data_IF_757757000862
#
_entry.id   IF_757757000862
#
_cell.length_a   1.000
_cell.length_b   1.000
_cell.length_c   1.000
_cell.angle_alpha   90.00
_cell.angle_beta   90.00
_cell.angle_gamma   90.00
#
_symmetry.space_group_name_H-M   'P 1'
#
loop_
_entity.id
_entity.type
_entity.pdbx_description
1 polymer ?
#
# COMPACT_ATOMS: atom_id res chain seq x y z
N UNK A 1 -2.37 -38.29 31.14
CA UNK A 1 -3.26 -38.06 29.63
C UNK A 1 -2.55 -36.79 28.92
N UNK A 2 -2.04 -37.44 27.81
CA UNK A 2 -1.45 -36.74 26.93
C UNK A 2 -2.11 -36.16 26.15
N UNK A 3 -2.36 -34.73 25.85
CA UNK A 3 -3.17 -34.05 24.52
C UNK A 3 -2.10 -33.49 23.62
N UNK A 4 -2.56 -34.84 22.69
CA UNK A 4 -1.86 -34.52 21.11
C UNK A 4 -2.48 -33.03 20.77
N UNK A 5 -1.19 -32.34 19.93
CA UNK A 5 -1.31 -31.48 19.14
C UNK A 5 -1.97 -31.43 17.85
N UNK A 6 -3.14 -30.76 16.97
CA UNK A 6 -3.14 -30.56 15.67
C UNK A 6 -2.28 -30.77 15.07
N UNK A 7 -1.78 -31.57 14.23
CA UNK A 7 -0.62 -31.47 12.66
C UNK A 7 -1.52 -30.22 11.73
N UNK A 8 -0.54 -29.19 11.33
CA UNK A 8 -0.75 -28.22 10.75
C UNK A 8 -0.37 -28.92 9.01
N UNK A 9 -1.92 -29.01 8.45
CA UNK A 9 -2.00 -29.34 7.28
C UNK A 9 -1.27 -28.60 6.02
N UNK A 10 -0.35 -29.13 5.25
CA UNK A 10 0.89 -28.41 4.69
C UNK A 10 -0.07 -27.59 3.25
N UNK A 11 -0.06 -26.34 3.05
CA UNK A 11 -0.84 -25.58 1.85
C UNK A 11 -1.36 -24.42 2.49
N UNK A 12 -0.97 -23.42 2.97
CA UNK A 12 -1.69 -22.29 2.70
C UNK A 12 -1.54 -21.38 1.08
N UNK A 13 -2.23 -20.84 0.32
CA UNK A 13 -2.24 -20.53 -0.66
C UNK A 13 -1.42 -19.23 -0.88
N UNK A 14 -0.54 -19.76 -1.92
CA UNK A 14 0.07 -17.70 -2.64
C UNK A 14 -0.51 -16.60 -2.44
N UNK A 15 -0.41 -15.86 -1.21
CA UNK A 15 -1.26 -14.79 -1.75
C UNK A 15 -2.02 -13.70 -3.48
N UNK A 16 -2.76 -13.45 -3.55
CA UNK A 16 -3.55 -13.32 -4.61
C UNK A 16 -2.36 -12.43 -5.78
N UNK A 17 -1.86 -11.52 -5.56
CA UNK A 17 -0.29 -11.15 -6.07
C UNK A 17 0.24 -11.62 -6.59
N UNK A 18 0.37 -12.90 -6.50
CA UNK A 18 1.66 -14.09 -6.57
C UNK A 18 0.86 -15.03 -7.41
N UNK A 19 -0.75 -14.71 -7.81
CA UNK A 19 -1.55 -15.34 -9.39
C UNK A 19 -0.93 -14.97 -10.40
N UNK A 20 -1.44 -12.98 -10.10
CA UNK A 20 -1.64 -11.93 -10.83
C UNK A 20 -0.38 -11.69 -11.65
N UNK A 21 0.76 -11.91 -10.95
CA UNK A 21 2.17 -12.03 -11.25
C UNK A 21 2.75 -13.09 -11.87
N UNK A 22 2.14 -13.93 -11.53
CA UNK A 22 3.05 -14.99 -11.49
C UNK A 22 2.54 -16.31 -12.37
N UNK A 23 0.76 -16.40 -12.56
CA UNK A 23 0.20 -17.18 -13.55
C UNK A 23 0.84 -17.14 -14.76
N UNK A 24 1.56 -16.38 -15.65
CA UNK A 24 2.58 -16.66 -17.04
C UNK A 24 3.98 -17.13 -17.06
N UNK A 25 3.99 -18.53 -15.88
CA UNK A 25 5.10 -19.04 -16.46
C UNK A 25 6.31 -18.86 -17.22
N UNK A 26 7.90 -18.76 -15.88
CA UNK A 26 9.09 -18.19 -16.65
C UNK A 26 9.05 -17.24 -16.97
N UNK A 27 10.27 -16.87 -15.95
CA UNK A 27 11.29 -15.03 -15.35
C UNK A 27 11.34 -14.51 -16.35
N UNK A 28 9.84 -13.74 -17.34
CA UNK A 28 10.43 -12.76 -18.47
C UNK A 28 9.65 -11.67 -17.47
N UNK A 29 10.62 -10.76 -17.19
CA UNK A 29 10.23 -9.20 -16.27
C UNK A 29 9.17 -8.37 -17.45
N UNK A 30 9.48 -8.90 -18.91
CA UNK A 30 8.70 -7.82 -19.68
C UNK A 30 7.51 -8.53 -20.30
N UNK A 31 6.95 -9.81 -20.00
CA UNK A 31 5.76 -10.27 -20.21
C UNK A 31 4.47 -9.65 -20.06
N UNK A 32 4.66 -8.93 -18.69
CA UNK A 32 3.34 -8.34 -18.35
C UNK A 32 3.45 -6.87 -18.92
N UNK A 33 4.23 -6.24 -19.44
CA UNK A 33 4.31 -5.28 -20.47
C UNK A 33 3.94 -5.60 -21.85
N UNK A 34 4.07 -6.56 -22.12
CA UNK A 34 3.50 -7.06 -23.60
C UNK A 34 1.77 -7.55 -23.50
N UNK A 35 1.57 -8.05 -22.45
CA UNK A 35 0.18 -8.34 -22.26
C UNK A 35 -0.51 -7.19 -22.65
N UNK A 36 0.12 -5.90 -22.14
CA UNK A 36 -0.69 -4.31 -22.18
C UNK A 36 -0.63 -3.80 -23.63
N UNK A 37 0.13 -4.46 -24.86
CA UNK A 37 0.31 -3.96 -26.33
C UNK A 37 1.25 -2.55 -26.45
N UNK A 38 1.63 -2.10 -25.37
CA UNK A 38 2.15 -1.15 -25.63
C UNK A 38 3.79 -0.90 -25.62
N UNK A 39 4.10 0.00 -26.35
CA UNK A 39 5.20 0.63 -26.23
C UNK A 39 5.39 1.56 -25.34
N UNK A 40 6.87 1.38 -24.43
CA UNK A 40 7.28 2.15 -23.35
C UNK A 40 6.50 3.50 -24.06
N UNK A 41 6.02 4.36 -23.08
CA UNK A 41 5.63 5.90 -23.82
C UNK A 41 6.43 6.47 -23.03
N UNK A 42 7.92 7.61 -23.96
CA UNK A 42 8.57 8.19 -23.38
C UNK A 42 8.37 9.07 -22.81
N UNK A 43 8.38 9.15 -21.18
CA UNK A 43 8.19 10.24 -19.98
C UNK A 43 9.09 11.63 -20.56
N UNK A 44 9.01 12.47 -20.70
CA UNK A 44 10.06 13.18 -20.76
C UNK A 44 11.48 13.38 -20.23
N UNK A 45 12.21 13.72 -21.26
CA UNK A 45 13.43 13.22 -20.51
C UNK A 45 13.40 14.41 -18.82
N UNK A 46 13.05 13.81 -17.72
CA UNK A 46 13.94 14.17 -16.25
C UNK A 46 15.79 14.28 -16.23
N UNK A 47 16.18 14.93 -15.48
CA UNK A 47 17.34 15.22 -15.54
C UNK A 47 18.70 14.44 -15.28
N UNK A 48 19.40 14.33 -16.66
CA UNK A 48 20.46 13.19 -16.61
C UNK A 48 21.17 13.09 -15.60
N UNK A 49 20.88 13.55 -14.45
CA UNK A 49 21.81 13.43 -12.69
C UNK A 49 20.78 12.14 -12.35
N UNK A 50 19.55 11.71 -12.55
CA UNK A 50 18.94 10.65 -12.11
C UNK A 50 18.79 9.41 -12.55
N UNK A 51 19.32 9.60 -14.17
CA UNK A 51 19.70 7.91 -14.58
C UNK A 51 21.27 7.78 -14.19
N UNK A 52 21.66 8.11 -13.74
CA UNK A 52 23.20 7.48 -12.59
C UNK A 52 22.99 6.86 -11.85
N UNK A 53 21.83 7.34 -10.88
CA UNK A 53 21.42 6.52 -9.90
C UNK A 53 20.01 6.05 -10.35
N UNK A 54 19.65 5.79 -10.95
CA UNK A 54 18.36 4.58 -10.89
C UNK A 54 19.36 3.62 -12.04
N UNK A 55 20.30 3.74 -12.86
CA UNK A 55 21.37 2.06 -13.01
C UNK A 55 22.12 1.51 -11.97
N UNK A 56 22.32 2.61 -10.79
CA UNK A 56 22.92 1.72 -9.50
C UNK A 56 21.52 0.69 -9.11
N UNK A 57 20.13 1.25 -8.65
CA UNK A 57 18.83 0.70 -8.51
C UNK A 57 18.86 -0.84 -9.36
N UNK A 58 19.15 -1.93 -9.09
CA UNK A 58 18.78 -3.07 -10.19
C UNK A 58 17.81 -3.83 -9.35
N UNK A 59 17.86 -3.79 -7.86
CA UNK A 59 16.36 -4.53 -7.74
C UNK A 59 15.77 -3.82 -6.54
N UNK A 60 14.31 -3.36 -7.46
CA UNK A 60 13.50 -2.57 -6.13
C UNK A 60 12.45 -3.40 -6.02
N UNK A 61 12.72 -4.45 -4.60
CA UNK A 61 11.41 -5.31 -3.94
C UNK A 61 10.06 -4.50 -3.81
N UNK A 62 9.45 -5.39 -4.29
CA UNK A 62 8.01 -4.61 -3.88
C UNK A 62 7.47 -5.37 -2.31
N UNK A 63 7.44 -4.98 -1.25
CA UNK A 63 6.49 -5.34 -0.17
C UNK A 63 5.10 -5.34 0.27
N UNK A 64 4.32 -6.22 -0.21
CA UNK A 64 3.44 -6.21 -0.01
C UNK A 64 2.57 -6.57 0.95
N UNK A 65 2.01 -5.93 1.79
CA UNK A 65 1.59 -5.97 2.92
C UNK A 65 -0.15 -6.83 3.00
N UNK A 66 -0.07 -7.28 4.28
CA UNK A 66 -1.67 -8.55 4.21
C UNK A 66 -3.07 -7.67 3.42
N UNK A 67 -3.07 -6.52 4.50
CA UNK A 67 -4.09 -5.68 3.70
C UNK A 67 -4.26 -5.58 2.12
N UNK A 68 -2.74 -5.13 1.45
CA UNK A 68 -3.17 -5.16 0.24
C UNK A 68 -3.32 -6.05 -0.55
N UNK A 69 -2.33 -7.69 0.14
CA UNK A 69 -2.25 -8.83 -0.71
C UNK A 69 -4.33 -9.40 -0.65
N UNK A 70 -4.34 -9.41 0.55
CA UNK A 70 -6.04 -10.31 0.84
C UNK A 70 -7.27 -9.53 0.21
N UNK A 71 -6.99 -8.18 0.93
CA UNK A 71 -8.31 -7.22 0.40
C UNK A 71 -8.61 -6.44 -0.73
N UNK A 72 -7.28 -5.62 -1.09
CA UNK A 72 -7.18 -4.37 -2.52
C UNK A 72 -5.47 -4.83 -2.92
N UNK A 73 -5.48 -6.42 -3.93
CA UNK A 73 -4.16 -6.86 -4.66
C UNK A 73 -4.41 -5.79 -5.73
N UNK A 74 -5.09 -5.05 -6.45
CA UNK A 74 -4.66 -4.37 -7.58
C UNK A 74 -3.93 -3.05 -7.11
N UNK A 75 -3.88 -2.63 -5.95
CA UNK A 75 -2.93 -1.37 -5.63
C UNK A 75 -1.54 -2.03 -5.74
N UNK A 76 -1.04 -3.03 -5.14
CA UNK A 76 0.38 -3.84 -5.82
C UNK A 76 0.87 -4.23 -6.84
N UNK A 77 -0.51 -4.29 -7.63
CA UNK A 77 -0.41 -4.36 -9.39
C UNK A 77 -0.21 -3.30 -9.97
N UNK A 78 -1.15 -2.09 -9.48
CA UNK A 78 -0.91 -0.93 -9.65
C UNK A 78 0.23 0.05 -9.42
N UNK A 79 0.94 -0.31 -8.29
CA UNK A 79 2.45 0.30 -7.86
C UNK A 79 2.98 -0.53 -8.90
N UNK A 80 3.23 -1.42 -9.09
CA UNK A 80 4.39 -2.25 -10.18
C UNK A 80 4.31 -1.95 -11.43
N UNK A 81 2.86 -1.65 -12.02
CA UNK A 81 3.05 -0.91 -13.11
C UNK A 81 3.10 0.42 -13.41
N UNK A 82 3.24 1.30 -12.68
CA UNK A 82 3.51 2.69 -12.09
C UNK A 82 5.51 2.82 -12.14
N UNK A 83 5.90 1.90 -11.10
CA UNK A 83 7.71 1.80 -11.38
C UNK A 83 8.03 1.29 -12.66
N UNK A 84 7.42 0.47 -13.31
CA UNK A 84 7.96 -0.28 -14.80
C UNK A 84 7.82 0.63 -15.54
N UNK A 85 6.79 1.57 -15.57
CA UNK A 85 6.37 2.93 -16.84
C UNK A 85 7.46 3.78 -16.41
N UNK A 86 8.08 4.19 -15.27
CA UNK A 86 8.66 4.82 -14.83
C UNK A 86 10.43 4.33 -15.21
N UNK A 87 10.60 3.18 -15.49
CA UNK A 87 11.87 2.35 -15.95
C UNK A 87 12.86 1.23 -14.70
N UNK A 88 11.93 1.11 -13.37
CA UNK A 88 12.36 0.26 -12.41
C UNK A 88 11.75 -1.16 -12.62
N UNK A 89 12.72 -1.96 -12.97
CA UNK A 89 12.92 -3.84 -12.63
C UNK A 89 12.22 -3.64 -11.35
N UNK A 90 11.05 -4.52 -11.21
CA UNK A 90 10.64 -4.73 -10.16
C UNK A 90 10.64 -6.46 -9.89
N UNK A 91 11.25 -6.59 -8.39
CA UNK A 91 10.62 -7.92 -8.11
C UNK A 91 9.94 -7.77 -7.02
N UNK A 92 8.88 -9.22 -6.91
CA UNK A 92 8.05 -9.82 -5.58
C UNK A 92 8.57 -10.93 -5.02
N UNK A 93 9.02 -10.95 -3.99
CA UNK A 93 9.38 -11.97 -3.01
C UNK A 93 8.61 -12.63 -2.69
N UNK A 94 7.80 -13.85 -3.73
CA UNK A 94 6.83 -14.31 -3.12
C UNK A 94 6.80 -14.89 -1.18
N UNK A 95 7.85 -15.26 -0.83
CA UNK A 95 7.92 -15.56 0.50
C UNK A 95 7.47 -14.51 1.73
N UNK A 96 7.15 -13.14 0.86
CA UNK A 96 7.13 -12.40 2.05
C UNK A 96 5.72 -12.62 2.66
N UNK A 97 5.12 -12.21 3.99
CA UNK A 97 4.12 -11.85 4.57
C UNK A 97 3.72 -10.94 5.32
N UNK A 98 3.05 -10.41 6.56
CA UNK A 98 2.46 -9.18 7.23
C UNK A 98 4.25 -8.43 7.96
N UNK A 99 3.67 -7.21 7.82
CA UNK A 99 5.02 -6.23 8.35
C UNK A 99 4.86 -6.79 9.94
N UNK A 100 3.70 -7.35 10.53
CA UNK A 100 3.54 -7.88 12.03
C UNK A 100 3.30 -6.74 12.93
N UNK A 101 2.38 -5.20 12.77
CA UNK A 101 2.15 -4.52 13.56
C UNK A 101 0.63 -4.86 14.23
N UNK A 102 0.04 -5.88 13.58
CA UNK A 102 -1.14 -6.05 14.80
C UNK A 102 -0.93 -6.90 15.82
N UNK A 103 -0.14 -7.81 15.88
CA UNK A 103 0.60 -8.37 16.84
C UNK A 103 1.89 -7.61 17.73
N UNK A 104 2.55 -6.81 17.05
CA UNK A 104 3.29 -5.57 18.01
C UNK A 104 2.35 -4.72 18.77
N UNK A 105 1.40 -4.04 18.04
CA UNK A 105 0.63 -3.15 18.44
C UNK A 105 -0.46 -3.24 19.93
N UNK A 106 -0.55 -4.81 19.63
CA UNK A 106 -1.41 -5.47 20.65
C UNK A 106 -0.28 -6.33 21.66
N UNK A 107 0.85 -5.69 21.97
CA UNK A 107 1.80 -6.90 23.13
C UNK A 107 2.38 -7.97 22.89
N UNK A 108 1.99 -8.55 21.71
CA UNK A 108 2.30 -9.57 21.42
C UNK A 108 3.97 -9.83 20.56
N UNK A 109 5.11 -9.62 21.09
CA UNK A 109 6.27 -8.93 20.76
C UNK A 109 6.98 -10.17 20.51
N UNK A 110 6.86 -11.50 21.01
CA UNK A 110 7.40 -13.00 20.94
C UNK A 110 6.53 -13.43 19.63
N UNK A 111 5.67 -13.29 18.95
CA UNK A 111 4.85 -13.32 17.92
C UNK A 111 5.05 -12.36 16.87
N UNK A 112 5.31 -11.65 17.05
CA UNK A 112 5.97 -10.36 15.97
C UNK A 112 7.37 -10.56 15.70
N UNK A 113 8.03 -10.97 16.60
CA UNK A 113 9.53 -11.38 16.09
C UNK A 113 10.03 -11.71 15.22
N UNK A 114 9.09 -13.09 15.02
CA UNK A 114 9.69 -14.37 13.87
C UNK A 114 9.20 -13.62 12.69
N UNK A 115 8.20 -12.84 12.15
CA UNK A 115 7.94 -11.81 11.14
C UNK A 115 8.52 -11.19 10.63
N UNK A 116 9.37 -9.91 11.37
CA UNK A 116 10.30 -9.05 11.25
C UNK A 116 11.24 -9.70 11.15
N UNK A 117 12.08 -10.92 11.76
CA UNK A 117 13.20 -11.54 11.29
C UNK A 117 13.08 -12.32 9.47
N UNK A 118 11.72 -12.61 9.49
CA UNK A 118 11.41 -13.12 7.95
C UNK A 118 11.35 -12.30 7.04
N UNK A 119 11.16 -10.87 7.36
CA UNK A 119 11.10 -9.72 6.44
C UNK A 119 12.77 -9.39 6.40
N UNK A 120 13.59 -9.66 7.44
CA UNK A 120 14.99 -8.96 7.37
C UNK A 120 15.54 -10.19 5.87
N UNK A 121 15.37 -11.27 6.67
CA UNK A 121 16.03 -12.03 5.83
C UNK A 121 15.38 -12.24 4.24
N UNK A 122 14.33 -11.83 3.83
CA UNK A 122 13.03 -12.06 2.40
C UNK A 122 13.98 -10.55 1.76
N UNK A 123 13.96 -9.49 2.04
CA UNK A 123 14.68 -8.27 1.55
C UNK A 123 16.05 -7.95 2.09
N UNK A 124 16.79 -9.02 2.28
CA UNK A 124 18.10 -8.98 2.57
C UNK A 124 19.10 -8.07 0.79
N UNK A 125 18.57 -8.40 -0.05
CA UNK A 125 19.35 -8.48 -1.31
C UNK A 125 18.68 -7.32 -2.15
N UNK A 126 17.48 -6.34 -1.06
CA UNK A 126 16.81 -5.65 -2.28
C UNK A 126 17.82 -4.32 -2.04
N UNK A 127 17.66 -3.86 -3.53
CA UNK A 127 18.52 -1.62 -3.39
C UNK A 127 17.69 -0.52 -2.78
N UNK A 128 15.70 -1.18 -3.15
CA UNK A 128 15.24 -0.47 -2.61
C UNK A 128 14.01 -1.35 -1.74
N UNK A 129 13.09 -1.04 -1.13
CA UNK A 129 11.91 -1.92 -0.72
C UNK A 129 11.14 -0.73 -0.88
N UNK A 130 9.74 -1.03 -1.66
CA UNK A 130 8.97 -0.27 -2.26
C UNK A 130 7.30 -0.64 -1.18
N UNK A 131 6.79 -0.01 -0.36
CA UNK A 131 5.43 -0.74 0.00
C UNK A 131 4.24 0.32 0.17
N UNK A 132 3.35 0.08 -0.62
CA UNK A 132 1.92 1.13 -0.70
C UNK A 132 1.49 1.06 0.46
N UNK A 133 1.46 1.36 1.40
CA UNK A 133 1.10 1.10 3.17
C UNK A 133 1.97 2.07 3.80
N UNK A 134 1.65 3.11 4.29
CA UNK A 134 2.46 4.23 5.62
C UNK A 134 2.61 3.48 6.54
N UNK A 135 1.53 2.78 6.82
CA UNK A 135 1.81 1.84 8.23
C UNK A 135 2.75 0.83 8.79
N UNK A 136 2.86 0.24 7.10
CA UNK A 136 3.55 -0.71 7.44
C UNK A 136 5.06 -0.25 6.97
N UNK A 137 5.06 0.63 6.46
CA UNK A 137 6.37 1.29 6.00
C UNK A 137 6.68 1.72 7.61
N UNK A 138 6.04 2.30 8.28
CA UNK A 138 6.31 2.88 9.29
C UNK A 138 7.00 1.53 10.68
N UNK A 139 6.18 0.54 10.20
CA UNK A 139 6.46 -0.72 11.41
C UNK A 139 7.98 -0.99 10.57
N UNK A 140 8.74 -1.32 9.95
CA UNK A 140 9.81 -1.77 9.04
C UNK A 140 10.96 -0.59 9.83
N UNK A 141 10.12 0.37 9.83
CA UNK A 141 11.27 1.86 9.64
C UNK A 141 11.55 1.82 11.30
N UNK A 142 10.51 2.11 11.88
CA UNK A 142 10.65 2.86 13.20
C UNK A 142 10.77 1.57 14.46
N UNK A 143 9.70 0.66 14.35
CA UNK A 143 9.50 0.09 15.48
C UNK A 143 10.28 -1.18 15.51
N UNK A 144 10.55 -1.75 13.97
CA UNK A 144 11.80 -3.24 14.20
C UNK A 144 13.13 -2.95 14.73
N UNK A 145 13.54 -1.70 15.19
CA UNK A 145 14.61 -1.71 15.80
C UNK A 145 14.00 -2.47 17.57
N UNK A 146 12.69 -1.74 18.57
CA UNK A 146 12.45 -2.35 19.75
C UNK A 146 12.36 -3.68 19.22
N UNK A 147 11.35 -3.80 18.48
CA UNK A 147 11.00 -5.42 18.19
C UNK A 147 12.30 -6.61 18.25
N UNK A 148 13.93 -6.08 17.54
CA UNK A 148 14.63 -6.59 16.90
C UNK A 148 15.61 -7.01 18.54
N UNK A 149 15.50 -5.73 19.19
CA UNK A 149 16.57 -5.56 19.99
C UNK A 149 17.43 -6.91 20.72
N UNK A 150 18.59 -7.09 20.63
CA UNK A 150 19.34 -8.24 21.26
C UNK A 150 19.01 -9.59 20.22
N UNK A 151 18.29 -9.50 19.04
CA UNK A 151 18.33 -10.56 18.41
C UNK A 151 19.87 -10.63 17.30
N UNK A 152 20.00 -11.54 16.43
CA UNK A 152 21.02 -11.65 15.65
C UNK A 152 20.58 -10.71 14.30
N UNK A 153 19.28 -10.56 14.01
CA UNK A 153 18.44 -9.94 12.61
C UNK A 153 18.97 -7.94 12.63
N UNK A 154 19.32 -7.51 14.23
CA UNK A 154 19.52 -6.55 14.62
C UNK A 154 20.96 -5.99 13.48
N UNK A 155 21.77 -6.28 13.52
CA UNK A 155 22.96 -6.39 12.82
C UNK A 155 22.43 -5.85 11.24
N UNK A 156 21.50 -6.67 10.72
CA UNK A 156 21.55 -6.27 9.20
C UNK A 156 20.10 -5.16 9.39
N UNK A 157 19.47 -4.82 10.57
CA UNK A 157 18.52 -4.03 10.40
C UNK A 157 18.88 -2.41 9.82
N UNK A 158 19.43 -1.46 9.91
CA UNK A 158 20.24 -0.68 10.04
C UNK A 158 20.04 -0.45 8.35
N UNK A 159 20.42 -1.45 7.68
CA UNK A 159 20.63 -1.88 6.32
C UNK A 159 19.34 -1.45 5.32
N UNK A 160 18.39 -2.24 6.14
CA UNK A 160 16.60 -2.58 5.46
C UNK A 160 16.02 -1.58 5.46
N UNK A 161 16.37 -1.04 6.95
CA UNK A 161 15.30 0.21 7.38
C UNK A 161 15.39 1.50 6.22
N UNK A 162 16.71 1.55 6.35
CA UNK A 162 17.28 2.81 5.25
C UNK A 162 16.83 3.19 3.71
N UNK A 163 16.51 1.56 3.26
CA UNK A 163 16.10 1.25 1.88
C UNK A 163 14.56 0.96 1.75
N UNK A 164 13.70 1.05 2.97
CA UNK A 164 12.75 0.74 3.00
C UNK A 164 11.81 1.75 2.94
N UNK A 165 10.82 2.29 1.99
CA UNK A 165 10.05 3.45 1.40
C UNK A 165 8.63 3.16 1.39
N UNK A 166 7.66 4.31 1.58
CA UNK A 166 6.33 4.01 1.33
C UNK A 166 6.56 4.73 -0.11
N UNK A 167 5.67 4.14 -0.79
CA UNK A 167 5.28 4.47 -2.54
C UNK A 167 5.62 6.07 -2.95
N UNK A 168 5.05 6.66 -2.86
CA UNK A 168 4.76 8.10 -2.83
C UNK A 168 5.92 9.10 -2.72
N UNK A 169 6.68 8.44 -0.97
CA UNK A 169 8.08 8.65 -0.87
C UNK A 169 9.14 8.05 -1.79
N UNK A 170 8.89 7.19 -2.36
CA UNK A 170 10.26 6.45 -3.53
C UNK A 170 10.07 7.18 -4.87
N UNK A 171 8.88 7.07 -4.79
CA UNK A 171 8.92 8.13 -6.32
C UNK A 171 9.51 9.39 -6.19
N UNK A 172 9.06 10.55 -5.29
CA UNK A 172 9.39 11.81 -5.21
C UNK A 172 10.88 12.18 -4.58
N UNK A 173 11.27 11.25 -3.17
CA UNK A 173 12.45 11.39 -2.61
C UNK A 173 13.68 10.54 -3.37
N UNK A 174 13.38 9.80 -4.26
CA UNK A 174 14.44 8.59 -4.47
C UNK A 174 14.42 8.70 -5.94
N UNK A 175 13.66 8.38 -6.67
CA UNK A 175 13.23 8.57 -7.70
C UNK A 175 13.58 9.73 -8.32
N UNK A 176 12.91 10.98 -8.13
CA UNK A 176 13.05 11.81 -8.41
C UNK A 176 11.92 12.56 -9.26
N UNK A 177 10.75 11.51 -9.35
CA UNK A 177 9.53 11.74 -10.39
C UNK A 177 8.22 12.48 -9.50
N UNK A 178 7.89 13.22 -10.04
CA UNK A 178 6.51 13.47 -9.80
C UNK A 178 5.29 13.38 -10.96
N UNK A 179 5.77 13.11 -12.23
CA UNK A 179 5.04 12.97 -13.73
C UNK A 179 4.95 11.58 -13.33
N UNK A 180 3.97 10.59 -13.29
CA UNK A 180 4.23 9.46 -13.88
C UNK A 180 2.98 9.31 -15.54
N UNK A 181 3.16 10.31 -15.53
CA UNK A 181 2.10 10.25 -16.72
C UNK A 181 0.47 9.92 -16.80
N UNK A 182 0.41 9.88 -15.31
CA UNK A 182 -1.38 9.73 -14.82
C UNK A 182 -2.43 10.54 -15.40
N UNK A 183 -3.44 10.21 -15.88
CA UNK A 183 -4.72 10.54 -16.23
C UNK A 183 -6.16 10.01 -15.40
N UNK A 184 -6.54 11.19 -14.35
CA UNK A 184 -7.65 10.69 -13.57
C UNK A 184 -8.67 11.88 -13.51
N UNK A 185 -9.83 12.64 -14.50
CA UNK A 185 -10.29 13.94 -14.52
C UNK A 185 -11.90 13.54 -13.48
N UNK A 186 -10.82 13.85 -12.20
CA UNK A 186 -11.95 13.76 -10.77
C UNK A 186 -12.06 14.77 -9.77
N UNK A 187 -12.52 15.08 -8.98
CA UNK A 187 -12.34 15.53 -8.20
C UNK A 187 -11.89 15.20 -6.74
N UNK A 188 -10.59 14.92 -6.32
CA UNK A 188 -10.15 13.82 -5.11
C UNK A 188 -9.86 14.75 -3.96
N UNK A 189 -9.68 14.30 -3.04
CA UNK A 189 -9.84 14.77 -1.30
C UNK A 189 -8.48 13.53 -0.81
N UNK A 190 -7.73 14.38 0.09
CA UNK A 190 -6.83 13.68 0.64
C UNK A 190 -6.33 13.01 2.07
N UNK A 191 -6.73 12.02 2.44
CA UNK A 191 -6.41 12.16 3.87
C UNK A 191 -5.14 11.53 4.43
N UNK A 192 -4.85 12.56 5.29
CA UNK A 192 -3.19 11.91 5.86
C UNK A 192 -3.00 10.85 6.53
N UNK A 193 -2.79 10.03 6.17
CA UNK A 193 -2.41 8.67 7.32
C UNK A 193 -1.70 8.65 8.16
N UNK A 194 -1.94 8.83 9.60
CA UNK A 194 -1.55 9.07 10.76
C UNK A 194 0.05 8.86 10.96
N UNK A 195 0.05 7.27 10.56
CA UNK A 195 1.41 6.42 10.45
C UNK A 195 2.27 7.11 9.17
N UNK A 196 1.97 7.66 8.24
CA UNK A 196 2.81 8.19 7.08
C UNK A 196 2.96 9.77 7.61
N UNK A 197 1.76 10.83 7.95
CA UNK A 197 2.32 11.97 8.66
C UNK A 197 3.44 12.19 9.32
N UNK A 198 2.75 11.45 10.94
CA UNK A 198 3.75 11.59 12.17
C UNK A 198 5.10 10.87 11.63
N UNK A 199 5.56 9.64 11.47
CA UNK A 199 6.25 8.82 11.46
C UNK A 199 7.31 8.77 10.19
N UNK A 200 6.49 8.58 8.92
CA UNK A 200 7.57 8.99 7.99
C UNK A 200 7.78 10.32 6.95
N UNK A 201 7.06 11.56 8.07
CA UNK A 201 7.01 12.65 7.68
C UNK A 201 6.01 13.18 6.02
N UNK A 202 5.48 12.39 6.00
CA UNK A 202 5.02 12.28 4.41
C UNK A 202 3.64 13.01 4.28
N UNK A 203 3.69 14.37 4.05
CA UNK A 203 2.79 14.94 3.79
C UNK A 203 2.68 16.23 1.72
N UNK A 204 3.90 16.50 1.60
CA UNK A 204 3.78 17.03 0.53
C UNK A 204 3.80 16.19 -1.16
N UNK A 205 4.98 14.98 -0.69
CA UNK A 205 5.28 13.70 -1.58
C UNK A 205 3.73 13.51 -2.18
N UNK A 206 2.49 13.12 -1.59
CA UNK A 206 1.53 12.67 -1.90
C UNK A 206 0.73 13.65 -3.01
N UNK A 207 0.76 14.68 -2.53
CA UNK A 207 -0.09 16.09 -2.93
C UNK A 207 0.97 16.53 -4.28
N UNK A 208 2.15 16.15 -4.17
CA UNK A 208 3.03 16.17 -5.34
C UNK A 208 2.81 15.67 -6.31
N UNK A 209 2.61 14.40 -6.34
CA UNK A 209 2.23 13.00 -7.42
C UNK A 209 0.94 14.08 -7.63
N UNK A 210 -0.14 14.01 -6.90
CA UNK A 210 -2.00 14.31 -7.11
C UNK A 210 -1.71 15.62 -8.18
N UNK A 211 -1.02 16.55 -7.81
CA UNK A 211 -1.08 17.57 -8.54
C UNK A 211 -0.20 17.43 -10.34
N UNK A 212 -0.02 16.77 -10.11
CA UNK A 212 0.87 16.01 -11.83
C UNK A 212 -0.38 15.11 -12.32
N UNK A 213 -1.17 15.43 -11.92
CA UNK A 213 -2.23 13.68 -12.77
C UNK A 213 -2.92 14.81 -13.27
N UNK A 214 -3.19 14.10 -14.73
CA UNK A 214 -4.04 15.09 -15.67
C UNK A 214 -5.60 15.11 -15.55
N UNK A 215 -5.90 16.29 -15.13
CA UNK A 215 -7.45 16.06 -14.86
C UNK A 215 -8.21 16.26 -13.64
N UNK A 216 -7.27 16.01 -12.70
CA UNK A 216 -7.35 15.90 -11.53
C UNK A 216 -7.33 17.10 -10.98
N UNK A 217 -8.70 17.54 -9.72
CA UNK A 217 -8.89 18.41 -9.13
C UNK A 217 -8.58 17.79 -7.90
N UNK A 218 -7.29 18.53 -6.92
CA UNK A 218 -6.98 18.18 -5.49
C UNK A 218 -7.80 19.29 -4.51
N UNK A 219 -8.61 18.66 -3.55
CA UNK A 219 -9.53 19.56 -2.90
C UNK A 219 -9.00 19.23 -1.16
N UNK A 220 -8.71 20.20 -0.92
CA UNK A 220 -8.46 19.65 0.51
C UNK A 220 -9.50 19.57 1.65
N UNK A 221 -9.94 18.56 1.85
CA UNK A 221 -10.92 18.52 3.14
C UNK A 221 -10.60 18.80 4.57
N UNK A 222 -11.60 19.18 5.51
CA UNK A 222 -11.16 20.16 6.65
C UNK A 222 -10.81 18.67 7.16
N UNK A 223 -9.73 19.39 8.37
CA UNK A 223 -9.02 18.12 8.84
C UNK A 223 -8.61 16.77 8.68
N UNK A 224 -7.94 17.21 6.91
CA UNK A 224 -6.97 15.89 6.58
C UNK A 224 -6.29 15.21 7.48
N UNK A 225 -5.56 15.69 8.22
CA UNK A 225 -4.64 15.58 9.41
C UNK A 225 -5.01 13.91 10.41
N UNK A 226 -6.42 14.55 10.64
CA UNK A 226 -7.35 13.42 11.95
C UNK A 226 -7.24 12.16 11.50
N UNK A 227 -6.82 11.53 12.69
CA UNK A 227 -7.24 9.81 12.47
C UNK A 227 -8.51 9.54 11.37
N UNK A 228 -8.60 8.06 11.06
CA UNK A 228 -9.33 7.85 10.69
C UNK A 228 -10.56 6.78 11.33
N UNK A 229 -9.86 6.60 12.06
CA UNK A 229 -10.17 5.68 13.61
C UNK A 229 -9.97 4.58 13.58
N UNK A 230 -9.07 3.58 12.47
CA UNK A 230 -9.14 2.26 12.03
C UNK A 230 -8.30 1.50 13.05
N UNK A 231 -6.79 2.45 13.58
CA UNK A 231 -6.26 1.51 14.14
C UNK A 231 -5.75 -0.01 14.18
N UNK A 232 -5.74 -0.41 13.27
CA UNK A 232 -6.01 -1.95 13.30
C UNK A 232 -6.70 -2.60 14.49
N UNK A 233 -6.27 -3.40 15.48
CA UNK A 233 -6.85 -3.78 16.39
C UNK A 233 -7.39 -3.17 17.42
N UNK A 234 -7.10 -1.83 16.88
CA UNK A 234 -7.97 -0.39 17.92
C UNK A 234 -9.61 -0.15 17.70
N UNK A 235 -9.71 -0.44 16.40
CA UNK A 235 -11.14 -0.93 15.67
C UNK A 235 -11.92 -2.03 16.20
N UNK A 236 -11.45 -3.32 16.21
CA UNK A 236 -11.70 -4.37 16.93
C UNK A 236 -12.10 -3.94 18.38
N UNK A 237 -10.90 -4.05 19.12
CA UNK A 237 -10.78 -3.37 20.35
C UNK A 237 -12.01 -2.22 21.37
N UNK A 238 -12.59 -1.02 20.29
CA UNK A 238 -12.93 -0.11 20.62
C UNK A 238 -14.01 0.42 19.39
N UNK A 239 -14.75 -0.35 19.43
CA UNK A 239 -15.14 -0.03 18.05
C UNK A 239 -16.37 1.48 18.32
N UNK A 240 -16.80 1.44 19.43
CA UNK A 240 -17.90 2.91 19.01
C UNK A 240 -16.83 3.73 19.10
N UNK A 241 -15.89 3.83 19.57
CA UNK A 241 -14.91 5.04 19.57
C UNK A 241 -14.33 5.38 18.31
N UNK A 242 -13.49 3.82 17.24
CA UNK A 242 -13.49 4.04 16.18
C UNK A 242 -14.35 4.32 15.20
N UNK A 243 -15.57 4.10 15.21
CA UNK A 243 -16.57 4.41 14.31
C UNK A 243 -16.99 5.70 14.86
N UNK A 244 -16.71 6.38 15.85
CA UNK A 244 -17.17 7.64 15.68
C UNK A 244 -16.29 8.67 15.32
N UNK A 245 -15.08 8.32 15.54
CA UNK A 245 -13.52 9.29 14.43
C UNK A 245 -14.02 8.48 13.12
N UNK A 246 -14.40 7.63 12.84
CA UNK A 246 -14.38 7.76 11.27
C UNK A 246 -16.04 8.14 10.36
N UNK A 247 -16.50 7.80 11.11
CA UNK A 247 -17.80 9.29 11.03
C UNK A 247 -17.41 10.44 10.43
N UNK A 248 -16.84 11.42 12.04
CA UNK A 248 -16.15 12.36 11.76
C UNK A 248 -15.28 12.78 10.29
N UNK A 249 -14.40 11.57 10.39
CA UNK A 249 -13.93 11.82 9.24
C UNK A 249 -14.33 11.91 7.83
N UNK A 250 -15.47 11.05 7.66
CA UNK A 250 -16.27 10.82 6.71
C UNK A 250 -17.24 11.85 6.43
N UNK A 251 -17.46 12.26 7.40
CA UNK A 251 -18.36 14.22 7.34
C UNK A 251 -17.34 14.80 6.70
N UNK A 252 -16.10 15.06 6.93
CA UNK A 252 -15.15 16.10 6.64
C UNK A 252 -14.83 16.02 5.31
N UNK A 253 -14.82 14.47 4.25
CA UNK A 253 -14.83 13.99 3.15
C UNK A 253 -15.87 14.70 2.76
N UNK A 254 -17.72 14.09 2.84
CA UNK A 254 -18.43 14.67 1.85
C UNK A 254 -18.46 16.35 1.89
N UNK A 255 -18.12 17.00 3.37
CA UNK A 255 -17.89 18.29 3.53
C UNK A 255 -16.77 19.16 2.01
N UNK A 256 -16.24 18.37 1.70
CA UNK A 256 -15.11 18.60 0.43
C UNK A 256 -15.70 18.58 -0.43
N UNK A 257 -16.80 17.85 -0.79
CA UNK A 257 -17.56 17.81 -1.95
C UNK A 257 -16.73 16.85 -3.27
N UNK A 258 -15.55 16.53 -2.47
CA UNK A 258 -14.64 15.30 -3.64
C UNK A 258 -15.80 13.95 -3.91
N UNK A 259 -15.46 13.53 -5.24
CA UNK A 259 -15.94 12.16 -5.96
C UNK A 259 -15.07 11.53 -5.12
N UNK A 260 -13.31 11.31 -5.15
CA UNK A 260 -12.70 10.58 -4.50
C UNK A 260 -11.98 10.73 -3.18
N UNK A 261 -12.10 10.09 -1.85
CA UNK A 261 -11.32 10.32 -1.24
C UNK A 261 -9.80 8.92 -1.09
N UNK A 262 -8.78 9.92 -1.37
CA UNK A 262 -7.29 9.16 -1.49
C UNK A 262 -6.44 9.36 -0.51
N UNK A 263 -5.81 8.13 -0.74
CA UNK A 263 -4.58 8.07 0.90
C UNK A 263 -3.41 7.34 0.63
N UNK A 264 -2.67 6.99 1.72
CA UNK A 264 -1.32 6.01 0.84
C UNK A 264 -1.30 4.54 1.77
N UNK A 265 -2.60 5.01 2.49
CA UNK A 265 -2.88 3.58 3.88
C UNK A 265 -4.07 2.85 2.96
N UNK A 266 -4.15 1.49 2.37
CA UNK A 266 -5.61 0.92 2.26
C UNK A 266 -6.00 0.52 3.68
N UNK A 267 -6.08 -0.03 4.77
CA UNK A 267 -6.29 0.08 6.21
C UNK A 267 -7.27 1.62 6.48
N UNK A 268 -6.86 2.42 6.00
CA UNK A 268 -7.42 3.97 6.65
C UNK A 268 -8.55 3.73 5.19
N UNK A 269 -8.55 3.47 3.88
CA UNK A 269 -9.36 3.91 3.47
C UNK A 269 -10.70 2.36 3.45
N UNK A 270 -10.00 1.21 3.77
CA UNK A 270 -11.04 0.30 3.68
C UNK A 270 -11.87 0.70 5.24
N UNK A 271 -11.73 1.32 5.79
CA UNK A 271 -12.56 2.37 7.03
C UNK A 271 -13.23 3.32 6.62
N UNK A 272 -13.44 4.06 5.82
CA UNK A 272 -13.80 5.28 5.40
C UNK A 272 -14.63 4.46 4.68
N UNK A 273 -14.04 3.60 3.61
CA UNK A 273 -15.34 3.03 2.68
C UNK A 273 -16.57 2.14 3.42
N UNK A 274 -15.88 1.74 4.18
CA UNK A 274 -17.19 1.25 4.70
C UNK A 274 -18.20 1.87 6.02
N UNK A 275 -18.00 2.87 6.15
CA UNK A 275 -18.80 4.17 6.37
C UNK A 275 -19.40 4.85 5.79
N UNK A 276 -18.33 5.57 4.38
CA UNK A 276 -19.27 5.78 3.00
C UNK A 276 -20.71 4.83 2.41
N UNK A 277 -20.22 3.57 2.59
CA UNK A 277 -21.05 2.94 2.24
C UNK A 277 -22.41 2.96 2.81
N UNK A 278 -22.37 2.53 4.41
CA UNK A 278 -23.55 2.77 5.40
C UNK A 278 -24.11 3.93 5.35
N UNK A 279 -23.36 5.28 5.02
CA UNK A 279 -24.25 6.93 4.86
C UNK A 279 -24.55 6.99 3.74
N UNK A 280 -24.78 5.56 2.48
CA UNK A 280 -25.08 5.73 1.16
C UNK A 280 -24.80 7.24 0.36
N UNK A 281 -23.35 7.52 0.61
CA UNK A 281 -22.26 8.77 0.51
C UNK A 281 -22.01 8.51 -1.22
N UNK A 282 -22.12 9.57 -1.70
CA UNK A 282 -21.72 9.56 -3.29
C UNK A 282 -20.15 9.17 -3.36
N UNK A 283 -19.43 9.82 -1.89
CA UNK A 283 -17.69 9.79 -2.33
C UNK A 283 -17.25 8.49 -2.15
N UNK A 284 -16.00 7.85 -2.72
CA UNK A 284 -15.95 6.45 -3.17
C UNK A 284 -14.19 6.71 -2.39
N UNK A 285 -13.57 5.81 -1.88
CA UNK A 285 -12.44 5.70 -1.77
C UNK A 285 -11.67 5.09 -3.15
N UNK A 286 -10.25 5.33 -2.75
CA UNK A 286 -9.45 4.59 -4.10
C UNK A 286 -7.69 4.60 -3.69
N UNK A 287 -6.87 4.27 -3.71
CA UNK A 287 -5.57 4.66 -2.99
C UNK A 287 -4.93 5.14 -4.38
N UNK A 288 -3.70 6.12 -3.35
CA UNK A 288 -2.80 7.16 -4.69
C UNK A 288 -2.21 6.19 -5.99
N UNK A 289 -2.05 5.04 -5.34
CA UNK A 289 -0.99 4.04 -6.43
C UNK A 289 -1.97 3.37 -7.68
N UNK A 290 -3.59 3.66 -7.51
CA UNK A 290 -4.53 2.96 -8.54
C UNK A 290 -4.62 4.42 -9.60
N UNK A 291 -4.88 5.71 -8.79
CA UNK A 291 -5.22 7.07 -9.57
C UNK A 291 -3.52 6.90 -10.16
N UNK A 292 -2.24 7.14 -10.07
CA UNK A 292 -1.03 7.05 -10.69
C UNK A 292 -1.00 6.13 -11.44
N UNK A 293 -1.91 4.87 -11.60
CA UNK A 293 -1.51 3.93 -12.89
C UNK A 293 -2.44 4.25 -13.68
N UNK A 294 -3.48 4.83 -13.86
CA UNK A 294 -4.33 5.32 -14.66
C UNK A 294 -4.03 6.38 -15.95
N UNK A 295 -4.55 6.02 -17.12
CA UNK A 295 -3.47 7.15 -18.11
C UNK A 295 -4.78 7.21 -18.88
N UNK A 296 -4.76 8.07 -19.94
CA UNK A 296 -5.94 8.80 -20.54
C UNK A 296 -6.20 7.59 -21.80
N UNK A 297 -4.65 6.44 -21.86
CA UNK A 297 -5.01 5.50 -23.70
C UNK A 297 -5.65 4.28 -22.26
N UNK A 298 -5.75 4.21 -21.01
CA UNK A 298 -6.84 2.85 -20.33
C UNK A 298 -7.15 3.67 -18.91
N UNK A 299 -7.92 3.96 -19.04
CA UNK A 299 -9.09 5.15 -18.07
C UNK A 299 -9.59 3.05 -17.51
N UNK A 300 -9.71 2.87 -16.36
CA UNK A 300 -10.03 1.91 -15.26
C UNK A 300 -11.58 2.18 -15.69
N UNK A 301 -12.60 0.91 -15.99
CA UNK A 301 -13.87 1.11 -16.42
C UNK A 301 -15.05 1.75 -14.69
N UNK A 302 -15.52 2.79 -15.08
CA UNK A 302 -16.27 2.65 -13.63
C UNK A 302 -17.03 1.76 -13.17
N UNK A 303 -16.87 1.59 -12.33
CA UNK A 303 -17.46 0.13 -11.04
C UNK A 303 -16.43 -0.89 -10.70
N UNK A 304 -15.15 -1.24 -11.41
CA UNK A 304 -14.47 -2.29 -10.76
C UNK A 304 -13.51 -1.66 -9.57
N UNK A 305 -14.14 -1.00 -8.76
CA UNK A 305 -13.40 -0.97 -7.56
C UNK A 305 -13.37 -2.19 -6.82
N UNK A 306 -12.48 -2.72 -6.17
CA UNK A 306 -12.59 -4.17 -5.75
C UNK A 306 -13.40 -4.11 -4.43
N UNK A 307 -14.63 -4.50 -4.54
CA UNK A 307 -15.99 -4.79 -4.23
C UNK A 307 -16.09 -6.30 -3.79
N UNK A 308 -15.38 -6.91 -3.66
CA UNK A 308 -14.77 -8.24 -3.54
C UNK A 308 -14.90 -9.15 -1.92
N UNK A 309 -16.09 -8.40 -1.34
CA UNK A 309 -16.49 -9.08 0.06
C UNK A 309 -18.28 -9.31 -0.29
N UNK A 310 -18.06 -10.34 -1.19
CA UNK A 310 -20.03 -11.00 -1.25
C UNK A 310 -20.27 -10.98 0.27
N UNK A 311 -21.29 -10.59 0.90
CA UNK A 311 -22.22 -11.08 2.09
C UNK A 311 -22.10 -12.75 1.76
N UNK A 312 -21.20 -13.66 2.27
CA UNK A 312 -21.32 -14.78 2.77
C UNK A 312 -22.86 -14.83 3.30
N UNK A 313 -23.95 -15.38 3.05
CA UNK A 313 -24.89 -15.79 3.14
C UNK A 313 -25.55 -15.63 4.52
N UNK A 314 -25.82 -15.27 5.35
CA UNK A 314 -26.24 -15.03 6.94
C UNK A 314 -26.70 -16.63 6.94
N UNK A 315 -26.48 -17.65 7.14
CA UNK A 315 -26.90 -18.63 7.42
C UNK A 315 -27.80 -18.67 8.89
N UNK A 316 -28.78 -18.37 8.96
CA UNK A 316 -29.67 -18.65 10.10
C UNK A 316 -29.67 -19.74 10.63
N UNK A 317 -29.38 -19.96 12.28
CA UNK A 317 -29.24 -20.80 13.01
C UNK A 317 -30.56 -21.44 13.76
N UNK A 318 -30.97 -22.26 12.70
CA UNK A 318 -32.71 -23.90 12.70
C UNK A 318 -32.20 -23.74 14.65
#
# INVERSE_FOLDING_TARGET
>A
MSRASPSRSKGEPAGVICEALYTSGRHDPNRLLRMDGQTPQKIPKQDSRNEAQWSRMKNVALFIPCFVDQLNPEVGIDMARVLRRIGFAVDFPEAQTCCGQPAFNSGYWDEARPVAERFIKIFSQADAIVCPSGSCTTMVRNFYSELLAGTRAAAELARITSRAYEFSEFLVKVANVTDVGASFPHRVTYHDACHALRELRLKQEPRELLRHVRGLELIEMPYCEECCGFGGTFATKFPMISSAMGETKVANIEAAGAEYVTSTDPSCLMHMDGILRLRQSAARTIHIASILAQTAAQPRPEGEHASAVSPAAARQPS
#
